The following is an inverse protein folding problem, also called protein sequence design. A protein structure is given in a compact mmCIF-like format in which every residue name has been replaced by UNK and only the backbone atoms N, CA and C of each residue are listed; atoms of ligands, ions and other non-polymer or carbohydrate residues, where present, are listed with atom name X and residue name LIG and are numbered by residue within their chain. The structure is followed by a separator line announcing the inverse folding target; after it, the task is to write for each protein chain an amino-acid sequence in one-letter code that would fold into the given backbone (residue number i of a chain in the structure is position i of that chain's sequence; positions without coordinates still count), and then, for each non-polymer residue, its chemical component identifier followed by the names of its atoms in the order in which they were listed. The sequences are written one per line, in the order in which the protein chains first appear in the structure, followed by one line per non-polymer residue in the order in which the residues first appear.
data_IF_460480158657
#
_entry.id   IF_460480158657
#
_cell.length_a   1.000
_cell.length_b   1.000
_cell.length_c   1.000
_cell.angle_alpha   90.00
_cell.angle_beta   90.00
_cell.angle_gamma   90.00
#
_symmetry.space_group_name_H-M   'P 1'
#
loop_
_entity.id
_entity.type
_entity.pdbx_description
1 polymer ?
#
# COMPACT_ATOMS: atom_id res chain seq x y z
N UNK A 1 -17.80 -0.12 4.64
CA UNK A 1 -17.33 -1.80 4.48
C UNK A 1 -18.28 -3.06 3.74
N UNK A 2 -18.65 -3.16 2.83
CA UNK A 2 -19.43 -4.83 2.34
C UNK A 2 -18.76 -5.60 2.16
N UNK A 3 -18.57 -7.03 2.32
CA UNK A 3 -18.32 -8.59 1.46
C UNK A 3 -19.30 -8.87 0.79
N UNK A 4 -18.38 -8.90 -0.57
CA UNK A 4 -19.33 -9.40 -1.46
C UNK A 4 -18.44 -10.60 -2.22
N UNK A 5 -18.74 -12.07 -2.17
CA UNK A 5 -18.35 -13.21 -3.06
C UNK A 5 -17.84 -12.46 -4.12
N UNK A 6 -16.50 -13.36 -4.86
CA UNK A 6 -16.31 -13.42 -5.77
C UNK A 6 -17.21 -14.03 -7.27
N UNK A 7 -18.10 -14.88 -6.45
CA UNK A 7 -19.34 -15.52 -7.41
C UNK A 7 -20.52 -14.76 -7.61
N UNK A 8 -20.53 -13.63 -6.48
CA UNK A 8 -21.79 -12.95 -6.71
C UNK A 8 -20.93 -11.64 -7.70
N UNK A 9 -19.68 -11.12 -7.61
CA UNK A 9 -19.38 -10.54 -8.55
C UNK A 9 -19.84 -10.83 -9.98
N UNK A 10 -19.20 -11.66 -10.55
CA UNK A 10 -19.13 -12.90 -11.80
C UNK A 10 -20.95 -12.79 -11.92
N UNK A 11 -21.94 -13.29 -11.29
CA UNK A 11 -22.91 -13.74 -11.45
C UNK A 11 -24.50 -12.66 -11.31
N UNK A 12 -23.55 -11.53 -10.38
CA UNK A 12 -24.28 -9.80 -10.06
C UNK A 12 -24.25 -8.71 -10.84
N UNK A 13 -23.39 -8.81 -11.63
CA UNK A 13 -22.25 -7.27 -11.44
C UNK A 13 -22.94 -6.29 -11.30
N UNK A 14 -24.31 -5.65 -11.96
CA UNK A 14 -25.33 -4.78 -11.85
C UNK A 14 -25.26 -4.55 -10.11
N UNK A 15 -25.40 -5.49 -9.27
CA UNK A 15 -26.01 -5.19 -8.08
C UNK A 15 -24.65 -5.12 -7.47
N UNK A 16 -23.57 -5.28 -7.30
CA UNK A 16 -22.07 -5.25 -7.07
C UNK A 16 -21.93 -3.59 -6.97
N UNK A 17 -21.93 -3.10 -8.47
CA UNK A 17 -22.05 -2.02 -8.92
C UNK A 17 -22.67 -0.72 -7.97
N UNK A 18 -24.10 -1.43 -8.01
CA UNK A 18 -25.29 -0.21 -7.15
C UNK A 18 -23.93 -0.36 -5.80
N UNK A 19 -23.90 -1.64 -5.66
CA UNK A 19 -23.61 -1.68 -3.59
C UNK A 19 -22.46 -0.48 -4.16
N UNK A 20 -21.38 -0.58 -4.28
CA UNK A 20 -19.69 -0.02 -4.87
C UNK A 20 -19.99 1.24 -4.96
N UNK A 21 -21.05 1.63 -5.65
CA UNK A 21 -21.24 3.43 -5.61
C UNK A 21 -22.23 3.75 -4.61
N UNK A 22 -23.13 2.94 -3.45
CA UNK A 22 -23.28 3.58 -2.28
C UNK A 22 -22.45 3.84 -1.56
N UNK A 23 -21.67 2.60 -1.18
CA UNK A 23 -20.56 1.89 -0.17
C UNK A 23 -19.14 2.77 -0.23
N UNK A 24 -18.87 3.09 -1.70
CA UNK A 24 -17.22 3.89 -2.27
C UNK A 24 -16.18 2.58 -1.87
N UNK A 25 -16.85 1.48 -1.31
CA UNK A 25 -15.66 0.60 -1.33
C UNK A 25 -16.32 -1.30 -0.67
N UNK A 26 -15.91 -1.97 -1.02
CA UNK A 26 -16.24 -3.55 -1.16
C UNK A 26 -15.03 -4.02 -1.07
N UNK A 27 -15.15 -5.39 0.10
CA UNK A 27 -14.46 -6.34 0.37
C UNK A 27 -14.37 -7.57 -0.63
N UNK A 28 -13.75 -8.08 -1.36
CA UNK A 28 -14.10 -9.35 -2.60
C UNK A 28 -13.31 -10.18 -1.42
N UNK A 29 -14.30 -11.49 -1.15
CA UNK A 29 -14.02 -12.19 -0.90
C UNK A 29 -14.02 -14.20 -1.74
N UNK A 30 -13.19 -14.91 -1.31
CA UNK A 30 -13.41 -16.00 -2.23
C UNK A 30 -13.29 -16.70 -0.92
N UNK A 31 -14.44 -17.87 -0.54
CA UNK A 31 -14.33 -19.49 -0.15
C UNK A 31 -14.66 -18.30 1.77
N UNK A 32 -15.10 -17.32 1.56
CA UNK A 32 -15.42 -16.27 2.98
C UNK A 32 -14.30 -15.38 3.70
N UNK A 33 -13.14 -15.43 2.49
CA UNK A 33 -11.41 -15.17 3.13
C UNK A 33 -11.66 -13.78 2.21
N UNK A 34 -11.40 -12.36 3.05
CA UNK A 34 -11.46 -11.50 2.09
C UNK A 34 -9.82 -11.57 0.95
N UNK A 35 -10.11 -11.31 -0.14
CA UNK A 35 -8.65 -11.50 -0.92
C UNK A 35 -8.64 -10.36 -1.96
N UNK A 36 -9.19 -9.18 -2.05
CA UNK A 36 -9.27 -7.91 -2.30
C UNK A 36 -10.06 -6.74 -2.10
N UNK A 37 -9.78 -5.50 -2.29
CA UNK A 37 -10.25 -4.17 -1.87
C UNK A 37 -10.96 -3.65 -3.13
N UNK A 38 -12.25 -3.59 -3.87
CA UNK A 38 -12.43 -3.16 -4.52
C UNK A 38 -12.95 -1.53 -4.09
N UNK A 39 -12.04 -0.52 -5.26
CA UNK A 39 -12.59 0.81 -4.61
C UNK A 39 -13.33 1.83 -6.23
N UNK A 40 -13.87 2.33 -5.35
CA UNK A 40 -14.45 3.15 -6.86
C UNK A 40 -13.86 4.69 -7.24
N UNK A 41 -13.13 4.53 -8.58
CA UNK A 41 -12.43 5.51 -8.90
C UNK A 41 -12.88 6.25 -10.41
N UNK A 42 -13.15 7.29 -10.62
CA UNK A 42 -13.37 8.12 -11.95
C UNK A 42 -12.33 8.51 -12.79
N UNK A 43 -12.45 9.83 -13.58
CA UNK A 43 -11.25 10.41 -14.82
C UNK A 43 -10.57 11.21 -13.93
N UNK A 44 -11.62 12.01 -12.90
CA UNK A 44 -10.68 12.86 -12.11
C UNK A 44 -9.76 12.91 -10.77
N UNK A 45 -10.45 11.48 -10.25
CA UNK A 45 -9.31 10.91 -8.99
C UNK A 45 -8.68 9.69 -9.54
N UNK A 46 -8.36 9.16 -10.75
CA UNK A 46 -7.88 8.07 -11.01
C UNK A 46 -6.40 7.84 -10.53
N UNK A 47 -5.85 8.70 -11.16
CA UNK A 47 -4.62 9.07 -11.16
C UNK A 47 -3.81 8.94 -9.13
N UNK A 48 -4.64 10.22 -8.62
CA UNK A 48 -4.61 10.45 -7.27
C UNK A 48 -5.07 9.44 -6.52
N UNK A 49 -6.01 8.70 -6.56
CA UNK A 49 -6.61 7.52 -5.67
C UNK A 49 -5.13 6.18 -5.77
N UNK A 50 -4.73 6.09 -6.85
CA UNK A 50 -3.94 5.25 -7.36
C UNK A 50 -2.55 5.51 -6.84
N UNK A 51 -1.92 6.77 -6.85
CA UNK A 51 -1.13 7.02 -6.05
C UNK A 51 -0.81 6.94 -4.36
N UNK A 52 -2.02 7.64 -3.46
CA UNK A 52 -2.17 7.24 -2.46
C UNK A 52 -2.39 6.16 -2.12
N UNK A 53 -2.69 4.51 -2.86
CA UNK A 53 -2.69 3.39 -2.25
C UNK A 53 -1.31 2.71 -2.26
N UNK A 54 -0.71 3.89 -3.37
CA UNK A 54 0.99 3.10 -3.71
C UNK A 54 1.64 3.81 -2.36
N UNK A 55 1.87 4.98 -1.65
CA UNK A 55 2.27 5.47 -0.74
C UNK A 55 1.79 5.06 0.61
N UNK A 56 0.63 4.70 0.68
CA UNK A 56 0.03 3.91 1.51
C UNK A 56 1.04 2.67 1.85
N UNK A 57 1.09 1.72 0.83
CA UNK A 57 1.87 0.64 0.66
C UNK A 57 3.48 0.67 0.63
N UNK A 58 4.51 1.94 0.11
CA UNK A 58 5.19 2.56 0.65
C UNK A 58 5.83 2.42 2.03
N UNK A 59 4.74 3.55 2.70
CA UNK A 59 5.08 3.27 4.26
C UNK A 59 5.15 2.44 5.16
N UNK A 60 4.03 1.37 4.83
CA UNK A 60 3.92 0.40 5.52
C UNK A 60 5.08 -1.17 5.06
N UNK A 61 5.86 -0.51 4.05
CA UNK A 61 7.05 -1.29 3.78
C UNK A 61 8.25 -0.88 4.86
N UNK A 62 8.02 0.55 4.82
CA UNK A 62 9.52 0.90 5.22
C UNK A 62 8.87 1.06 6.99
N UNK A 63 7.84 1.21 7.51
CA UNK A 63 7.48 0.54 8.82
C UNK A 63 8.28 -0.89 9.18
N UNK A 64 7.75 -1.70 8.34
CA UNK A 64 8.39 -3.18 8.54
C UNK A 64 9.74 -3.42 8.90
N UNK A 65 10.80 -2.56 7.56
CA UNK A 65 11.95 -2.54 7.71
C UNK A 65 12.45 -1.98 8.86
N UNK A 66 11.89 -1.11 9.06
CA UNK A 66 12.31 -0.09 10.60
C UNK A 66 12.21 -0.91 11.77
N UNK A 67 10.77 -1.85 11.96
CA UNK A 67 10.45 -2.76 13.15
C UNK A 67 11.71 -3.69 12.94
N UNK A 68 11.59 -4.11 12.13
CA UNK A 68 13.03 -5.61 11.67
C UNK A 68 14.33 -4.58 12.06
N UNK A 69 14.70 -3.59 11.90
CA UNK A 69 15.92 -2.87 12.16
C UNK A 69 16.20 -3.10 13.70
N UNK A 70 15.32 -2.56 14.30
CA UNK A 70 15.01 -2.71 15.94
C UNK A 70 14.79 -3.89 16.32
N UNK A 71 14.42 -4.82 16.20
CA UNK A 71 14.70 -6.19 16.60
C UNK A 71 15.95 -6.28 16.20
N UNK A 72 16.35 -6.46 15.18
CA UNK A 72 18.09 -6.66 14.91
C UNK A 72 19.06 -5.88 15.62
N UNK A 73 18.82 -4.92 16.30
CA UNK A 73 19.30 -3.83 17.03
C UNK A 73 20.32 -3.41 16.10
N UNK A 74 20.36 -2.63 14.61
CA UNK A 74 20.60 -2.40 13.71
C UNK A 74 19.86 -1.25 13.42
N UNK A 75 19.35 -0.56 14.54
CA UNK A 75 18.83 1.08 14.16
C UNK A 75 19.62 1.76 14.64
N UNK A 76 20.26 1.73 15.51
CA UNK A 76 21.33 2.11 16.29
C UNK A 76 22.77 2.65 15.15
N UNK A 77 22.37 4.15 14.83
CA UNK A 77 23.49 4.34 13.57
C UNK A 77 23.65 6.20 14.29
N UNK A 78 24.45 6.64 14.33
CA UNK A 78 25.11 7.84 15.24
C UNK A 78 24.88 9.11 13.69
N UNK A 79 24.77 9.80 13.86
CA UNK A 79 24.52 11.05 13.05
C UNK A 79 26.44 11.51 12.57
N UNK A 80 27.42 10.92 13.32
CA UNK A 80 28.57 10.81 12.58
C UNK A 80 28.71 10.08 11.84
N UNK A 81 28.11 8.37 12.06
CA UNK A 81 28.54 7.06 11.48
C UNK A 81 27.73 7.55 10.07
N UNK A 82 26.55 8.18 10.00
CA UNK A 82 25.90 8.51 8.88
C UNK A 82 26.31 9.34 8.13
N UNK A 83 26.96 10.64 8.96
CA UNK A 83 27.57 11.47 7.66
C UNK A 83 29.20 10.93 7.13
N UNK A 84 30.08 10.16 7.74
CA UNK A 84 30.67 9.26 7.34
C UNK A 84 30.09 8.47 5.99
N UNK A 85 29.51 8.04 5.85
CA UNK A 85 29.41 6.88 4.90
C UNK A 85 28.32 8.51 3.61
N UNK A 86 27.78 8.64 4.23
CA UNK A 86 26.96 10.20 3.19
C UNK A 86 28.60 10.86 1.94
N UNK A 87 29.38 11.20 3.42
CA UNK A 87 31.07 11.26 2.41
C UNK A 87 31.23 10.42 1.87
N UNK A 88 32.00 9.24 2.17
CA UNK A 88 32.56 8.27 1.42
C UNK A 88 31.35 8.11 0.08
N UNK A 89 29.98 7.79 0.36
CA UNK A 89 29.44 8.24 -1.32
C UNK A 89 29.62 9.31 -2.17
N UNK A 90 29.66 10.46 -1.43
CA UNK A 90 29.83 11.43 -2.23
C UNK A 90 31.59 11.65 -3.12
N UNK A 91 32.27 11.17 -2.33
CA UNK A 91 33.89 11.15 -2.65
C UNK A 91 33.50 10.09 -4.02
N UNK A 92 33.33 9.00 -3.98
CA UNK A 92 33.65 7.83 -4.80
C UNK A 92 32.46 8.16 -6.18
N UNK A 93 31.60 9.32 -6.52
CA UNK A 93 31.05 9.90 -7.60
C UNK A 93 31.89 11.24 -8.24
N UNK A 94 32.89 11.49 -7.37
CA UNK A 94 33.26 12.83 -8.01
C UNK A 94 34.79 12.66 -8.80
N UNK A 95 34.99 11.09 -8.96
CA UNK A 95 35.81 9.99 -10.29
C UNK A 95 34.86 9.49 -10.97
#
# INVERSE_FOLDING_TARGET
MKFVAVRDFRLKPGLVWERLDRDKEIILTSNGKPIALLTRVNEEDFEKTIAAVRRARALMAVEEMQRGSVAAGTDRLSDAEIEGEIRAVRRSRAR
#
